data_IF_532582399666
#
_entry.id   IF_532582399666
#
_cell.length_a   1.000
_cell.length_b   1.000
_cell.length_c   1.000
_cell.angle_alpha   90.00
_cell.angle_beta   90.00
_cell.angle_gamma   90.00
#
_symmetry.space_group_name_H-M   'P 1'
#
loop_
_entity.id
_entity.type
_entity.pdbx_description
1 polymer ?
#
# COMPACT_ATOMS: atom_id res chain seq x y z
N UNK A 1 20.70 -4.66 28.48
CA UNK A 1 19.72 -3.41 28.38
C UNK A 1 20.02 -3.10 26.46
N UNK A 2 19.49 -3.89 25.49
CA UNK A 2 19.92 -2.90 24.44
C UNK A 2 18.90 -2.32 23.85
N UNK A 3 19.30 -0.66 23.65
CA UNK A 3 18.17 0.09 22.93
C UNK A 3 18.42 -0.16 21.86
N UNK A 4 17.45 -0.90 20.85
CA UNK A 4 17.17 -1.25 20.03
C UNK A 4 17.55 -0.07 18.67
N UNK A 5 18.37 -0.48 17.65
CA UNK A 5 18.61 0.56 16.74
C UNK A 5 17.18 1.77 16.47
N UNK A 6 17.24 2.97 16.31
CA UNK A 6 16.04 3.68 15.65
C UNK A 6 15.87 3.36 14.47
N UNK A 7 14.73 3.10 14.14
CA UNK A 7 14.03 2.27 12.94
C UNK A 7 14.87 3.67 11.67
N UNK A 8 16.34 2.77 10.88
CA UNK A 8 16.63 3.49 10.09
C UNK A 8 15.28 3.66 8.52
N UNK A 9 14.79 4.84 8.31
CA UNK A 9 14.23 5.40 7.51
C UNK A 9 12.68 4.62 7.53
N UNK A 10 12.37 4.47 5.88
CA UNK A 10 11.34 3.68 5.48
C UNK A 10 11.49 2.53 5.33
N UNK A 11 11.15 1.46 5.40
CA UNK A 11 10.99 0.11 5.06
C UNK A 11 10.25 0.18 3.47
N UNK A 12 10.95 -0.23 2.43
CA UNK A 12 10.18 -0.81 1.20
C UNK A 12 9.94 -2.03 1.30
N UNK A 13 8.87 -2.17 1.13
CA UNK A 13 7.66 -3.68 0.20
C UNK A 13 7.67 -3.30 -1.09
N UNK A 14 8.71 -4.16 -1.88
CA UNK A 14 8.20 -4.47 -3.48
C UNK A 14 7.17 -5.25 -3.24
N UNK A 15 5.53 -5.01 -4.14
CA UNK A 15 4.46 -6.41 -3.92
C UNK A 15 4.44 -6.78 -5.48
N UNK A 16 4.89 -7.56 -5.69
CA UNK A 16 5.27 -8.61 -6.88
C UNK A 16 5.14 -10.11 -7.09
N UNK A 17 5.45 -10.83 -7.94
CA UNK A 17 5.38 -12.06 -7.47
C UNK A 17 7.20 -12.62 -8.09
N UNK A 18 7.91 -11.81 -8.30
CA UNK A 18 9.09 -12.06 -9.13
C UNK A 18 9.79 -13.00 -8.36
N UNK A 19 9.94 -13.27 -6.99
CA UNK A 19 10.79 -13.64 -6.07
C UNK A 19 10.20 -14.87 -5.31
N UNK A 20 8.43 -15.52 -5.76
CA UNK A 20 8.29 -16.56 -5.62
C UNK A 20 7.11 -16.06 -3.96
N UNK A 21 7.76 -14.61 -3.55
CA UNK A 21 6.84 -14.36 -2.73
C UNK A 21 5.16 -13.49 -2.96
N UNK A 22 4.38 -12.90 -1.70
CA UNK A 22 3.85 -11.64 -2.17
C UNK A 22 3.98 -10.30 -2.33
N UNK A 23 5.51 -10.28 -1.28
CA UNK A 23 6.13 -8.90 -1.25
C UNK A 23 7.29 -9.42 -0.71
N UNK A 24 8.57 -8.37 -1.07
CA UNK A 24 9.60 -8.45 -0.48
C UNK A 24 10.44 -7.31 0.14
N UNK A 25 11.73 -6.80 0.82
CA UNK A 25 11.97 -6.28 0.86
C UNK A 25 13.45 -6.43 0.23
N UNK A 26 14.78 -5.32 0.39
CA UNK A 26 15.71 -5.46 -0.01
C UNK A 26 16.60 -5.31 1.05
N UNK A 27 17.53 -6.30 1.05
CA UNK A 27 18.71 -6.33 1.98
C UNK A 27 19.80 -5.09 2.05
N UNK A 28 20.95 -5.15 3.16
CA UNK A 28 21.59 -4.17 3.07
C UNK A 28 22.94 -4.09 1.15
N UNK A 29 22.72 -5.43 0.79
CA UNK A 29 23.47 -6.35 0.15
C UNK A 29 22.49 -5.56 -1.56
N UNK A 30 21.31 -5.07 -1.23
CA UNK A 30 20.48 -4.93 -2.34
C UNK A 30 19.93 -6.16 -2.94
N UNK A 31 19.93 -7.14 -2.09
CA UNK A 31 19.44 -8.83 -2.90
C UNK A 31 17.66 -9.16 -2.00
N UNK A 32 16.81 -9.55 -2.71
CA UNK A 32 15.29 -9.62 -2.31
C UNK A 32 15.71 -10.77 -1.00
N UNK A 33 14.65 -10.09 -0.27
CA UNK A 33 14.33 -10.80 1.03
C UNK A 33 12.79 -11.05 1.09
N UNK A 34 12.01 -12.15 1.22
CA UNK A 34 10.63 -12.69 0.79
C UNK A 34 10.35 -12.04 2.11
N UNK A 35 9.33 -11.68 2.30
CA UNK A 35 8.37 -11.03 3.93
C UNK A 35 7.45 -12.20 4.27
N UNK A 36 7.72 -12.94 5.48
CA UNK A 36 7.04 -14.59 5.98
C UNK A 36 5.45 -13.63 6.53
N UNK A 37 5.59 -12.75 6.93
CA UNK A 37 4.03 -12.18 7.04
C UNK A 37 3.57 -11.79 6.28
N UNK A 38 1.67 -12.23 6.12
CA UNK A 38 1.25 -11.83 4.65
C UNK A 38 0.18 -11.11 5.06
N UNK A 39 0.25 -9.78 5.95
CA UNK A 39 -0.68 -8.78 6.32
C UNK A 39 -0.17 -7.60 6.88
N UNK A 40 -0.19 -6.23 6.79
CA UNK A 40 -0.01 -5.40 7.30
C UNK A 40 -1.10 -4.41 8.35
N UNK A 41 -0.70 -3.87 9.14
CA UNK A 41 -2.11 -3.19 9.73
C UNK A 41 -1.40 -1.84 10.03
N UNK A 42 -1.81 -0.95 9.43
CA UNK A 42 -1.68 0.84 10.02
C UNK A 42 -2.24 1.73 9.53
N UNK A 43 -1.71 2.80 9.51
CA UNK A 43 -2.61 3.67 9.00
C UNK A 43 -1.64 4.59 8.00
N UNK A 44 -2.26 4.25 6.66
CA UNK A 44 -2.42 5.37 5.24
C UNK A 44 -1.45 6.70 5.35
N UNK A 45 -0.73 7.20 5.19
CA UNK A 45 -0.61 8.01 5.71
C UNK A 45 0.08 8.84 4.45
N UNK A 46 -0.03 8.20 3.01
CA UNK A 46 0.52 8.59 1.58
C UNK A 46 -0.47 8.18 -0.34
N UNK A 47 -0.95 8.49 -0.49
CA UNK A 47 -0.61 7.88 -1.88
C UNK A 47 -0.33 8.82 -2.73
N UNK A 48 1.00 8.38 -3.67
CA UNK A 48 1.71 8.92 -4.40
C UNK A 48 2.11 7.69 -5.55
N UNK A 49 1.49 8.62 -7.59
CA UNK A 49 2.23 7.80 -8.33
C UNK A 49 3.53 8.76 -8.61
N UNK A 50 4.87 8.17 -8.72
CA UNK A 50 5.48 8.29 -9.39
C UNK A 50 6.12 7.47 -10.96
N UNK A 51 6.63 8.68 -11.77
CA UNK A 51 7.06 8.44 -13.02
C UNK A 51 8.31 7.64 -13.19
N UNK A 52 8.68 6.49 -13.82
CA UNK A 52 9.22 5.72 -14.15
C UNK A 52 9.28 5.29 -15.58
N UNK A 53 10.68 5.72 -16.22
CA UNK A 53 11.02 5.24 -17.87
C UNK A 53 11.09 3.61 -18.03
N UNK A 54 10.63 2.81 -18.53
CA UNK A 54 10.48 1.32 -18.74
C UNK A 54 10.60 1.11 -19.95
N UNK A 55 11.30 0.43 -20.73
CA UNK A 55 11.94 0.19 -22.19
C UNK A 55 11.29 1.47 -23.40
N UNK A 56 11.64 2.63 -22.71
CA UNK A 56 11.72 3.93 -23.64
C UNK A 56 9.68 4.13 -23.50
N UNK A 57 9.26 3.24 -23.00
CA UNK A 57 8.09 3.73 -22.41
C UNK A 57 7.58 4.57 -20.90
N UNK A 58 6.73 5.50 -20.71
CA UNK A 58 6.35 5.86 -19.18
C UNK A 58 5.81 4.84 -18.67
N UNK A 59 5.78 4.76 -17.94
CA UNK A 59 5.44 4.03 -16.45
C UNK A 59 4.80 4.63 -15.61
N UNK A 60 4.04 4.42 -14.24
CA UNK A 60 3.73 4.49 -13.38
C UNK A 60 4.27 3.28 -11.91
N UNK A 61 4.93 3.98 -10.87
CA UNK A 61 4.65 2.75 -9.50
C UNK A 61 3.93 3.97 -8.75
N UNK A 62 2.84 3.08 -8.12
CA UNK A 62 2.14 3.45 -6.95
C UNK A 62 2.86 3.12 -5.70
N UNK A 63 3.12 4.31 -4.91
CA UNK A 63 4.02 4.16 -3.70
C UNK A 63 2.29 4.76 -2.78
N UNK A 64 2.22 3.18 -1.64
CA UNK A 64 1.51 3.41 -0.41
C UNK A 64 2.59 3.44 1.09
N UNK A 65 2.20 4.92 1.46
CA UNK A 65 3.08 4.98 2.61
C UNK A 65 2.19 4.93 4.13
N UNK A 66 2.63 3.63 4.55
CA UNK A 66 1.74 3.06 6.25
C UNK A 66 2.53 3.25 7.59
N UNK A 67 2.19 3.86 8.15
CA UNK A 67 2.41 4.16 9.48
C UNK A 67 2.18 2.64 10.49
N UNK A 68 2.65 1.94 10.79
CA UNK A 68 2.46 0.48 11.15
C UNK A 68 3.58 0.72 12.84
N UNK A 69 4.05 -0.72 12.95
CA UNK A 69 5.73 -0.76 14.36
C UNK A 69 6.59 0.57 13.53
N UNK A 70 6.70 0.67 12.55
CA UNK A 70 7.24 1.64 11.65
C UNK A 70 6.79 2.40 10.50
N UNK A 71 7.15 2.94 9.73
CA UNK A 71 6.79 3.36 7.93
C UNK A 71 7.68 2.36 7.14
N UNK A 72 6.65 1.97 6.20
CA UNK A 72 6.72 0.92 5.12
C UNK A 72 6.10 2.11 4.23
N UNK A 73 6.72 1.56 2.87
CA UNK A 73 6.52 2.12 1.64
C UNK A 73 5.95 0.95 0.69
N UNK A 74 4.79 0.38 0.34
CA UNK A 74 4.44 -0.67 -0.48
C UNK A 74 4.63 0.28 -1.86
N UNK A 75 5.54 -0.29 -2.68
CA UNK A 75 5.58 -0.07 -4.27
C UNK A 75 5.16 -1.43 -5.26
N UNK A 76 4.24 -0.95 -5.59
CA UNK A 76 4.18 -1.28 -7.01
C UNK A 76 3.79 -1.12 -8.22
N UNK A 77 3.28 -1.70 -9.49
CA UNK A 77 3.33 -1.18 -10.84
C UNK A 77 1.70 -0.36 -10.89
N UNK A 78 1.15 0.56 -10.86
CA UNK A 78 0.16 1.47 -10.92
C UNK A 78 -0.95 0.35 -11.50
N UNK A 79 -0.69 -0.35 -12.69
CA UNK A 79 -1.35 -0.86 -13.75
C UNK A 79 -1.52 -2.42 -13.06
N UNK A 80 -0.88 -3.26 -12.50
CA UNK A 80 -1.27 -4.52 -11.77
C UNK A 80 -2.42 -4.67 -11.11
N UNK A 81 -3.37 -5.26 -10.67
CA UNK A 81 -4.15 -6.11 -10.17
C UNK A 81 -4.19 -5.60 -8.76
N UNK A 82 -2.95 -5.98 -7.83
CA UNK A 82 -2.46 -5.12 -6.64
C UNK A 82 -3.01 -3.77 -6.16
N UNK A 83 -2.24 -2.90 -7.19
CA UNK A 83 -2.43 -1.18 -6.85
C UNK A 83 -4.12 -0.76 -7.14
N UNK A 84 -4.63 -2.06 -8.20
CA UNK A 84 -6.11 -1.70 -8.83
C UNK A 84 -6.94 -2.18 -7.66
N UNK A 85 -6.73 -3.02 -6.79
CA UNK A 85 -7.41 -3.37 -5.34
C UNK A 85 -7.44 -2.71 -4.37
N UNK A 86 -6.20 -2.31 -4.07
CA UNK A 86 -6.04 -1.05 -3.30
C UNK A 86 -6.38 0.56 -3.21
N UNK A 87 -6.21 1.18 -4.55
CA UNK A 87 -7.07 2.02 -5.22
C UNK A 87 -8.28 1.70 -5.20
N UNK A 88 -9.11 0.73 -5.13
CA UNK A 88 -10.35 0.98 -5.68
C UNK A 88 -11.37 0.66 -3.92
N UNK A 89 -10.11 0.13 -2.87
CA UNK A 89 -11.18 0.12 -2.12
C UNK A 89 -10.77 0.97 -0.85
N UNK A 90 -9.67 1.42 -1.12
CA UNK A 90 -9.35 3.19 -0.72
C UNK A 90 -10.69 4.13 -0.96
N UNK A 91 -10.67 4.27 -2.52
CA UNK A 91 -11.65 5.11 -2.92
C UNK A 91 -12.89 5.01 -2.55
N UNK A 92 -13.57 4.08 -1.95
CA UNK A 92 -14.81 3.41 -1.73
C UNK A 92 -14.88 4.00 -0.07
N UNK A 93 -13.75 4.36 0.60
CA UNK A 93 -13.51 4.52 2.12
C UNK A 93 -13.42 5.69 2.31
N UNK A 94 -14.68 6.13 3.68
CA UNK A 94 -14.17 7.24 3.46
C UNK A 94 -13.25 8.03 4.33
N UNK A 95 -12.46 9.36 4.35
CA UNK A 95 -12.00 10.12 5.03
C UNK A 95 -11.81 9.38 6.22
N UNK A 96 -12.45 9.64 7.17
CA UNK A 96 -12.98 9.01 9.02
C UNK A 96 -12.82 7.81 8.69
N UNK A 97 -13.14 6.83 7.88
CA UNK A 97 -12.33 5.35 7.74
C UNK A 97 -11.35 4.86 7.58
N UNK A 98 -10.19 6.35 6.90
CA UNK A 98 -8.92 5.81 6.84
C UNK A 98 -7.75 6.55 7.78
N UNK A 99 -9.11 7.25 8.94
CA UNK A 99 -8.41 6.98 10.31
C UNK A 99 -8.24 6.21 11.12
N UNK A 100 -8.60 5.55 10.83
CA UNK A 100 -8.42 4.34 11.35
C UNK A 100 -7.79 2.66 10.70
N UNK A 101 -7.13 1.90 11.64
CA UNK A 101 -6.08 1.36 10.94
C UNK A 101 -6.67 0.23 10.07
N UNK A 102 -5.91 0.30 8.92
CA UNK A 102 -6.51 -0.53 8.02
C UNK A 102 -5.39 -1.89 7.77
N UNK A 103 -6.05 -3.00 7.36
CA UNK A 103 -4.93 -4.43 7.11
C UNK A 103 -4.62 -4.36 5.73
N UNK A 104 -3.91 -4.37 5.31
CA UNK A 104 -3.41 -4.87 3.45
C UNK A 104 -2.70 -6.00 3.54
N UNK A 105 -3.77 -6.71 2.40
CA UNK A 105 -3.28 -8.73 2.69
C UNK A 105 -3.12 -8.50 1.04
N UNK A 106 -1.63 -8.92 1.03
CA UNK A 106 -1.58 -9.32 -0.44
C UNK A 106 -2.00 -10.53 -0.48
N UNK A 107 -2.92 -11.08 -1.74
CA UNK A 107 -3.29 -12.18 -2.17
C UNK A 107 -2.57 -12.88 -3.33
N UNK A 108 -1.66 -13.81 -3.67
CA UNK A 108 -1.23 -14.68 -4.68
C UNK A 108 -2.89 -14.88 -5.05
N UNK A 109 -2.97 -15.01 -6.67
CA UNK A 109 -3.79 -16.01 -7.44
C UNK A 109 -3.55 -17.32 -7.03
N UNK A 110 -4.87 -17.76 -6.97
CA UNK A 110 -4.54 -19.68 -7.22
C UNK A 110 -4.72 -19.85 -8.57
N UNK A 111 -5.19 -19.17 -9.97
CA UNK A 111 -5.09 -19.58 -11.01
C UNK A 111 -4.01 -19.31 -12.36
N UNK A 112 -3.72 -17.95 -11.58
CA UNK A 112 -2.12 -17.59 -12.38
C UNK A 112 -1.14 -17.51 -11.02
N UNK A 113 -0.30 -18.19 -11.28
CA UNK A 113 1.02 -18.17 -10.31
C UNK A 113 1.87 -16.72 -10.43
N UNK A 114 1.57 -15.54 -11.64
CA UNK A 114 2.05 -14.02 -11.60
C UNK A 114 1.30 -13.37 -11.12
N UNK A 115 -0.54 -13.12 -11.16
CA UNK A 115 -1.12 -12.23 -10.65
C UNK A 115 -0.92 -12.30 -9.23
N UNK A 116 -0.38 -10.80 -8.75
CA UNK A 116 -0.93 -10.10 -7.02
C UNK A 116 -2.69 -9.67 -6.91
N UNK A 117 -3.25 -10.04 -6.24
CA UNK A 117 -4.44 -9.15 -5.33
C UNK A 117 -3.84 -8.65 -4.02
N UNK A 118 -4.77 -7.43 -3.93
CA UNK A 118 -5.02 -6.91 -2.19
C UNK A 118 -5.97 -6.94 -1.80
N UNK A 119 -5.84 -7.73 -0.85
CA UNK A 119 -7.30 -7.47 0.16
C UNK A 119 -6.97 -5.91 1.27
N UNK A 120 -8.18 -5.13 1.17
CA UNK A 120 -8.28 -4.66 2.37
C UNK A 120 -9.29 -4.98 3.39
N UNK A 121 -9.04 -4.55 4.82
CA UNK A 121 -9.87 -4.77 5.60
C UNK A 121 -10.20 -3.19 6.49
N UNK A 122 -10.99 -3.07 7.20
CA UNK A 122 -11.23 -2.33 8.10
C UNK A 122 -11.95 -2.97 8.96
N UNK A 123 -11.44 -2.84 10.07
CA UNK A 123 -12.25 -3.26 11.70
C UNK A 123 -12.66 -4.97 11.66
N UNK A 124 -11.80 -5.51 11.06
CA UNK A 124 -11.43 -7.06 10.80
C UNK A 124 -12.88 -7.20 9.54
N UNK A 125 -13.06 -6.38 8.69
CA UNK A 125 -14.36 -6.82 7.79
C UNK A 125 -13.52 -6.23 6.33
N UNK A 126 -13.77 -7.27 5.46
CA UNK A 126 -13.11 -7.01 4.12
C UNK A 126 -13.83 -5.87 3.44
N UNK A 127 -13.20 -4.92 2.82
CA UNK A 127 -13.91 -3.56 1.88
C UNK A 127 -14.05 -4.47 0.36
N UNK A 128 -15.14 -4.92 0.19
CA UNK A 128 -15.64 -5.31 -1.18
C UNK A 128 -15.61 -3.87 -1.80
N UNK A 129 -14.91 -4.06 -2.70
CA UNK A 129 -14.21 -3.58 -3.78
C UNK A 129 -14.03 -3.56 -5.34
N UNK A 130 -15.01 -4.17 -5.63
CA UNK A 130 -15.19 -4.83 -7.17
C UNK A 130 -14.60 -3.41 -8.03
N UNK A 131 -14.06 -3.94 -9.59
CA UNK A 131 -13.97 -3.66 -10.40
C UNK A 131 -14.03 -4.46 -11.72
N UNK A 132 -13.52 -3.65 -13.04
CA UNK A 132 -13.85 -4.00 -14.05
C UNK A 132 -12.84 -3.20 -15.14
N UNK A 133 -12.91 -3.66 -16.68
CA UNK A 133 -12.11 -3.25 -17.67
C UNK A 133 -12.82 -1.97 -17.53
N UNK A 134 -13.55 -1.62 -17.65
CA UNK A 134 -14.52 -0.39 -17.73
C UNK A 134 -14.33 0.51 -16.71
N UNK A 135 -13.76 0.34 -15.53
CA UNK A 135 -13.36 1.06 -14.42
C UNK A 135 -12.35 2.44 -15.02
N UNK A 136 -13.00 3.55 -14.64
CA UNK A 136 -11.97 5.01 -14.75
C UNK A 136 -11.01 4.81 -13.47
N UNK A 137 -9.86 4.52 -13.93
CA UNK A 137 -9.04 4.39 -12.79
C UNK A 137 -8.33 5.91 -12.86
N UNK A 138 -8.82 6.84 -13.52
CA UNK A 138 -8.34 8.24 -13.33
C UNK A 138 -9.07 8.59 -12.53
N UNK A 139 -9.89 8.88 -12.13
CA UNK A 139 -11.18 9.08 -11.33
C UNK A 139 -11.06 8.42 -10.18
N UNK A 140 -10.71 6.82 -9.99
CA UNK A 140 -10.49 6.27 -8.67
C UNK A 140 -8.96 6.51 -8.06
N UNK A 141 -8.09 6.43 -8.64
CA UNK A 141 -7.17 7.08 -8.47
C UNK A 141 -7.14 8.61 -7.41
N UNK A 142 -7.46 9.37 -7.71
CA UNK A 142 -7.79 10.91 -7.49
C UNK A 142 -8.77 11.03 -6.48
N UNK A 143 -9.95 9.79 -6.75
CA UNK A 143 -10.68 9.60 -5.46
C UNK A 143 -9.82 9.17 -4.12
N UNK A 144 -9.32 7.88 -4.41
CA UNK A 144 -8.17 7.73 -3.11
C UNK A 144 -7.38 8.64 -2.52
N UNK A 145 -6.50 8.71 -3.21
CA UNK A 145 -5.39 10.25 -3.37
C UNK A 145 -6.35 11.39 -1.74
N UNK A 146 -7.82 11.73 -2.65
CA UNK A 146 -7.87 12.74 -2.14
C UNK A 146 -8.48 12.34 -0.73
N UNK A 147 -8.53 11.08 -0.76
CA UNK A 147 -9.67 10.65 0.79
C UNK A 147 -8.71 10.30 1.71
N UNK A 148 -7.09 9.75 1.29
CA UNK A 148 -6.44 9.62 2.31
C UNK A 148 -5.71 11.09 2.75
N UNK A 149 -5.62 11.93 1.57
CA UNK A 149 -5.38 13.31 2.03
C UNK A 149 -6.35 13.80 2.93
N UNK A 150 -7.44 13.94 2.69
CA UNK A 150 -7.87 14.50 3.88
C UNK A 150 -8.47 13.33 5.09
N UNK A 151 -7.98 12.92 5.16
CA UNK A 151 -7.77 11.48 6.39
C UNK A 151 -6.87 12.71 7.12
N UNK A 152 -5.32 12.60 6.71
CA UNK A 152 -4.27 13.23 7.50
C UNK A 152 -4.23 14.25 7.65
N UNK A 153 -4.77 15.25 6.75
CA UNK A 153 -4.80 16.97 6.77
C UNK A 153 -5.45 17.42 8.01
N UNK A 154 -6.45 16.78 8.14
CA UNK A 154 -7.81 16.69 9.76
C UNK A 154 -7.30 16.25 10.44
N UNK A 155 -6.18 15.44 11.02
CA UNK A 155 -5.88 14.85 12.57
C UNK A 155 -5.88 16.00 13.67
N UNK A 156 -6.75 15.90 14.15
CA UNK A 156 -6.44 16.68 15.36
C UNK A 156 -4.79 16.93 16.04
N UNK A 157 -4.50 18.26 16.09
CA UNK A 157 -3.54 18.48 16.99
C UNK A 157 -3.24 17.56 18.46
N UNK A 158 -2.40 16.43 18.29
CA UNK A 158 -2.64 15.68 19.61
C UNK A 158 -1.69 16.81 19.81
N UNK A 159 -2.83 16.83 21.95
CA UNK A 159 -2.26 17.28 22.56
C UNK A 159 -1.13 17.17 23.12
N UNK A 160 -0.16 18.66 23.46
CA UNK A 160 0.81 18.46 24.02
C UNK A 160 1.03 18.22 25.12
N UNK A 161 1.19 17.26 25.60
CA UNK A 161 1.25 16.41 27.24
C UNK A 161 2.11 17.97 27.96
N UNK A 162 1.04 18.85 28.68
CA UNK A 162 1.66 19.63 29.49
C UNK A 162 2.55 18.99 30.74
#
# INVERSE_FOLDING_TARGET
MGFGDAPKGHVWLFCNRKHGGVWYTLNEQSQSVNIEHQALTGYIRRLEFKETIRRNEKSFKLHCTIEADRVYVLESSSKVHFSKGLLSAIALMTPDALRQPITIVPQASTENGEVLFCNIYQENQQVFAPYDDATDWKRVSKTATNNVKIANDEAPAMPTAA
#
